data_IF_395123997474
#
_entry.id   IF_395123997474
#
_cell.length_a   1.000
_cell.length_b   1.000
_cell.length_c   1.000
_cell.angle_alpha   90.00
_cell.angle_beta   90.00
_cell.angle_gamma   90.00
#
_symmetry.space_group_name_H-M   'P 1'
#
loop_
_entity.id
_entity.type
_entity.pdbx_description
1 polymer ?
#
# COMPACT_ATOMS: atom_id res chain seq x y z
N UNK A 1 30.63 -27.37 -2.33
CA UNK A 1 29.45 -28.05 -2.11
C UNK A 1 29.12 -28.27 -0.70
N UNK A 2 28.02 -27.44 -0.33
CA UNK A 2 27.84 -27.56 1.53
C UNK A 2 26.84 -28.49 1.75
N UNK A 3 26.34 -29.79 1.75
CA UNK A 3 25.45 -30.99 1.55
C UNK A 3 24.48 -30.40 3.07
N UNK A 4 23.66 -30.00 2.59
CA UNK A 4 22.69 -29.51 3.46
C UNK A 4 22.09 -30.83 4.13
N UNK A 5 22.41 -31.05 5.34
CA UNK A 5 21.96 -32.00 6.19
C UNK A 5 20.42 -32.18 6.08
N UNK A 6 19.90 -33.71 6.44
CA UNK A 6 18.41 -33.36 6.46
C UNK A 6 17.92 -33.08 8.01
N UNK A 7 16.66 -31.90 7.21
CA UNK A 7 15.96 -31.10 7.89
C UNK A 7 14.98 -31.33 8.79
N UNK A 8 15.33 -31.45 10.52
CA UNK A 8 14.45 -32.39 11.26
C UNK A 8 14.47 -31.44 11.99
N UNK A 9 13.15 -31.79 12.85
CA UNK A 9 12.48 -30.85 13.97
C UNK A 9 13.53 -31.05 15.14
N UNK A 10 13.33 -30.45 16.39
CA UNK A 10 14.24 -30.64 17.39
C UNK A 10 16.02 -30.64 17.15
N UNK A 11 16.51 -31.18 16.05
CA UNK A 11 17.60 -30.82 15.44
C UNK A 11 18.07 -29.70 15.04
N UNK A 12 17.51 -29.45 13.76
CA UNK A 12 17.75 -28.33 12.75
C UNK A 12 17.59 -26.82 13.50
N UNK A 13 18.91 -26.57 13.76
CA UNK A 13 18.27 -24.77 14.02
C UNK A 13 18.40 -23.54 13.05
N UNK A 14 17.00 -23.03 13.05
CA UNK A 14 16.66 -22.22 12.12
C UNK A 14 16.96 -20.50 12.96
N UNK A 15 17.70 -19.28 12.38
CA UNK A 15 17.50 -18.55 12.53
C UNK A 15 16.20 -17.52 11.43
N UNK A 16 15.82 -16.68 12.08
CA UNK A 16 14.78 -15.91 11.24
C UNK A 16 15.33 -14.84 11.81
N UNK A 17 15.16 -13.38 10.20
CA UNK A 17 15.05 -12.33 10.51
C UNK A 17 14.08 -11.38 10.03
N UNK A 18 13.39 -10.72 10.95
CA UNK A 18 12.34 -10.00 10.65
C UNK A 18 10.81 -10.90 11.11
N UNK A 19 10.45 -10.37 12.35
CA UNK A 19 9.29 -10.95 12.64
C UNK A 19 8.01 -10.18 12.91
N UNK A 20 7.80 -9.15 11.50
CA UNK A 20 6.26 -8.65 11.18
C UNK A 20 5.34 -9.13 10.95
N UNK A 21 3.84 -9.01 10.45
CA UNK A 21 2.82 -9.28 10.38
C UNK A 21 3.00 -11.07 9.82
N UNK A 22 3.32 -11.12 8.95
CA UNK A 22 3.75 -12.46 7.99
C UNK A 22 5.29 -13.51 8.63
N UNK A 23 5.98 -13.20 9.11
CA UNK A 23 7.35 -13.67 9.59
C UNK A 23 6.96 -14.05 11.25
N UNK A 24 6.28 -13.09 11.72
CA UNK A 24 5.40 -13.76 13.49
C UNK A 24 4.57 -15.01 12.88
N UNK A 25 3.47 -15.23 12.03
CA UNK A 25 2.97 -15.99 11.89
C UNK A 25 3.71 -17.55 11.52
N UNK A 26 4.50 -17.46 10.52
CA UNK A 26 5.35 -18.63 9.91
C UNK A 26 6.33 -18.69 11.37
N UNK A 27 7.11 -17.97 11.49
CA UNK A 27 7.62 -18.43 13.29
C UNK A 27 6.87 -19.53 14.23
N UNK A 28 5.66 -19.17 14.92
CA UNK A 28 5.12 -19.85 15.28
C UNK A 28 4.30 -21.04 14.99
N UNK A 29 4.13 -21.07 13.22
CA UNK A 29 3.81 -22.80 12.86
C UNK A 29 5.27 -23.33 13.32
N UNK A 30 6.19 -23.14 12.41
CA UNK A 30 7.58 -23.53 12.85
C UNK A 30 8.01 -24.00 14.25
N UNK A 31 7.75 -22.97 15.01
CA UNK A 31 7.51 -23.46 16.49
C UNK A 31 6.74 -24.61 17.11
N UNK A 32 5.57 -24.68 16.34
CA UNK A 32 4.36 -25.87 16.72
C UNK A 32 5.06 -27.16 16.17
N UNK A 33 5.82 -26.86 15.09
CA UNK A 33 6.10 -28.29 14.70
C UNK A 33 7.73 -28.71 14.73
N UNK A 34 7.75 -28.05 16.28
CA UNK A 34 8.79 -28.67 16.84
C UNK A 34 10.61 -28.05 16.76
N UNK A 35 10.56 -27.22 15.62
CA UNK A 35 12.11 -26.85 15.39
C UNK A 35 12.51 -25.43 16.35
N UNK A 36 13.64 -25.75 16.40
CA UNK A 36 13.94 -24.75 17.12
C UNK A 36 14.68 -23.44 16.49
N UNK A 37 14.39 -22.46 17.06
CA UNK A 37 14.45 -20.65 16.35
C UNK A 37 14.51 -19.91 17.15
N UNK A 38 15.37 -18.93 16.63
CA UNK A 38 16.47 -17.98 17.51
C UNK A 38 15.89 -16.78 16.50
N UNK A 39 15.54 -15.87 16.59
CA UNK A 39 14.70 -14.66 15.77
C UNK A 39 15.38 -13.36 15.97
N UNK A 40 15.64 -12.76 15.47
CA UNK A 40 16.23 -11.29 15.08
C UNK A 40 14.67 -10.40 14.35
N UNK A 41 14.73 -8.86 15.20
CA UNK A 41 14.24 -8.30 14.46
C UNK A 41 14.32 -6.56 15.07
N UNK A 42 14.50 -5.82 13.67
CA UNK A 42 15.03 -4.42 14.33
C UNK A 42 14.05 -3.63 15.40
N UNK A 43 13.38 -3.90 15.51
CA UNK A 43 12.12 -3.38 16.44
C UNK A 43 11.84 -4.79 17.66
N UNK A 44 12.29 -4.96 18.79
CA UNK A 44 12.63 -5.68 19.70
C UNK A 44 11.44 -6.33 19.86
N UNK A 45 10.44 -5.42 20.13
CA UNK A 45 9.23 -5.86 20.76
C UNK A 45 8.23 -6.49 20.31
N UNK A 46 9.02 -6.70 18.82
CA UNK A 46 7.85 -7.46 17.73
C UNK A 46 8.48 -8.71 17.91
N UNK A 47 9.62 -8.96 18.80
CA UNK A 47 9.96 -10.89 18.47
C UNK A 47 9.33 -10.94 20.25
N UNK A 48 9.02 -10.60 20.88
CA UNK A 48 8.39 -10.67 22.57
C UNK A 48 7.15 -12.09 22.44
N UNK A 49 6.24 -11.78 21.02
CA UNK A 49 5.39 -12.85 21.22
C UNK A 49 5.72 -13.72 21.29
N UNK A 50 6.76 -14.46 19.84
CA UNK A 50 8.01 -15.35 19.86
C UNK A 50 8.42 -15.71 20.82
N UNK A 51 9.17 -15.18 21.86
CA UNK A 51 9.59 -15.57 22.97
C UNK A 51 9.12 -16.20 23.74
N UNK A 52 8.03 -15.79 24.12
CA UNK A 52 6.82 -16.51 25.34
C UNK A 52 6.50 -17.84 24.17
N UNK A 53 6.75 -18.15 23.38
CA UNK A 53 6.24 -19.43 22.79
C UNK A 53 7.57 -20.43 22.67
N UNK A 54 8.89 -19.90 23.04
CA UNK A 54 10.30 -20.53 23.28
C UNK A 54 11.14 -20.40 22.09
N UNK A 55 11.18 -19.30 21.52
CA UNK A 55 12.12 -18.68 20.27
C UNK A 55 13.21 -17.77 21.21
N UNK A 56 14.36 -18.02 20.92
CA UNK A 56 15.30 -17.66 21.58
C UNK A 56 15.44 -16.28 21.24
N UNK A 57 15.50 -15.07 21.37
CA UNK A 57 15.75 -13.97 20.79
C UNK A 57 17.51 -12.89 20.88
N UNK A 58 17.72 -12.89 19.54
CA UNK A 58 18.99 -12.78 19.16
C UNK A 58 19.06 -10.98 19.06
N UNK A 59 20.34 -10.53 20.02
CA UNK A 59 20.67 -9.00 19.95
C UNK A 59 20.84 -8.48 18.34
N UNK A 60 21.04 -9.27 17.59
CA UNK A 60 22.07 -8.29 16.05
C UNK A 60 21.08 -10.09 15.21
N UNK A 61 21.08 -9.27 14.24
CA UNK A 61 20.64 -10.06 13.27
C UNK A 61 22.16 -11.32 12.42
N UNK A 62 23.51 -10.62 13.21
CA UNK A 62 25.15 -11.41 12.59
C UNK A 62 24.63 -12.55 13.76
N UNK A 63 24.33 -12.03 14.74
CA UNK A 63 23.75 -13.15 16.13
C UNK A 63 22.94 -14.17 16.03
N UNK A 64 21.48 -13.58 14.89
CA UNK A 64 20.91 -14.57 14.92
C UNK A 64 21.01 -16.14 13.56
N UNK A 65 22.30 -14.92 12.85
CA UNK A 65 22.70 -15.94 11.70
C UNK A 65 24.16 -16.96 12.18
N UNK A 66 24.75 -16.42 12.75
CA UNK A 66 25.60 -17.00 13.61
C UNK A 66 25.77 -18.77 13.99
N UNK A 67 24.55 -18.71 14.27
CA UNK A 67 23.61 -19.79 15.50
C UNK A 67 22.84 -20.77 14.39
N UNK A 68 22.29 -20.90 13.46
CA UNK A 68 21.82 -21.63 13.11
C UNK A 68 22.16 -22.09 11.93
N UNK A 69 21.73 -23.15 11.37
CA UNK A 69 21.77 -24.52 10.19
C UNK A 69 21.32 -23.53 9.09
N UNK A 70 19.91 -23.20 8.79
CA UNK A 70 19.38 -22.64 7.76
C UNK A 70 18.59 -20.85 8.67
N UNK A 71 19.26 -19.77 7.68
CA UNK A 71 18.78 -18.74 8.01
C UNK A 71 17.68 -17.88 7.03
N UNK A 72 16.46 -18.02 7.41
CA UNK A 72 15.43 -17.32 6.80
C UNK A 72 15.52 -15.67 7.15
N UNK A 73 15.41 -15.09 5.80
CA UNK A 73 15.29 -13.58 5.95
C UNK A 73 13.84 -13.70 5.17
N UNK A 74 12.62 -12.44 6.03
CA UNK A 74 11.64 -11.86 5.90
C UNK A 74 11.77 -10.40 6.35
N UNK A 75 11.60 -10.06 5.10
CA UNK A 75 11.71 -8.49 5.67
C UNK A 75 10.50 -7.54 5.04
N UNK A 76 9.76 -6.70 5.38
CA UNK A 76 8.84 -6.34 5.14
C UNK A 76 8.87 -4.92 4.34
N UNK A 77 7.97 -4.29 3.28
CA UNK A 77 7.33 -3.33 2.55
C UNK A 77 6.82 -2.32 3.13
N UNK A 78 6.42 -1.34 2.32
CA UNK A 78 5.90 0.10 3.14
C UNK A 78 4.92 0.02 4.18
N UNK A 79 4.23 0.80 5.18
CA UNK A 79 3.31 0.87 5.97
C UNK A 79 2.09 0.82 5.16
N UNK A 80 1.79 1.41 4.06
CA UNK A 80 0.61 1.55 2.75
C UNK A 80 -0.22 0.01 2.47
N UNK A 81 0.68 -1.14 2.88
CA UNK A 81 0.63 -1.76 2.14
C UNK A 81 -0.24 -3.15 3.00
N UNK A 82 0.14 -2.65 4.48
CA UNK A 82 -0.18 -3.35 5.53
C UNK A 82 -1.60 -3.68 5.55
N UNK A 83 -2.51 -3.08 5.11
CA UNK A 83 -3.95 -2.83 5.31
C UNK A 83 -4.64 -4.02 4.18
N UNK A 84 -3.50 -4.35 3.03
CA UNK A 84 -3.98 -5.25 2.11
C UNK A 84 -3.32 -6.37 1.91
N UNK A 85 -2.43 -6.72 3.09
CA UNK A 85 -1.58 -7.72 2.95
C UNK A 85 -2.41 -8.64 4.00
N UNK A 86 -2.38 -10.05 3.34
CA UNK A 86 -3.30 -11.40 3.84
C UNK A 86 -2.28 -12.15 4.85
N UNK A 87 -2.38 -12.23 6.14
CA UNK A 87 -1.61 -13.22 6.73
C UNK A 87 -2.23 -14.29 7.05
N UNK A 88 -3.77 -14.57 7.05
CA UNK A 88 -4.28 -15.32 6.94
C UNK A 88 -3.90 -17.11 6.65
N UNK A 89 -3.21 -17.24 5.41
CA UNK A 89 -2.38 -18.17 4.63
C UNK A 89 -1.26 -18.48 5.70
N UNK A 90 -0.59 -17.44 6.28
CA UNK A 90 0.49 -17.57 6.91
C UNK A 90 0.23 -18.29 8.50
N UNK A 91 -0.84 -17.70 9.15
CA UNK A 91 -1.34 -18.47 10.36
C UNK A 91 -2.34 -19.44 10.55
N UNK A 92 -2.40 -19.89 9.31
CA UNK A 92 -3.36 -20.97 9.20
C UNK A 92 -2.16 -22.45 8.47
N UNK A 93 -1.00 -21.96 8.29
CA UNK A 93 0.31 -22.50 7.48
C UNK A 93 0.04 -23.68 5.95
N UNK A 94 -0.89 -22.62 5.38
CA UNK A 94 -1.09 -22.87 4.14
C UNK A 94 -0.90 -22.11 3.17
N UNK A 95 0.27 -21.59 3.43
CA UNK A 95 0.98 -20.57 1.97
C UNK A 95 1.06 -21.60 0.54
N UNK A 96 1.39 -20.69 -0.15
CA UNK A 96 1.92 -21.34 -1.49
C UNK A 96 3.60 -20.81 -1.53
N UNK A 97 4.48 -21.79 -1.09
CA UNK A 97 6.09 -21.46 -2.07
C UNK A 97 6.38 -21.61 -3.07
N UNK A 98 7.56 -20.52 -3.29
CA UNK A 98 7.80 -20.56 -4.55
C UNK A 98 9.59 -20.97 -4.90
N UNK A 99 9.27 -22.05 -4.61
CA UNK A 99 11.07 -22.31 -4.03
C UNK A 99 11.59 -22.36 -5.48
N UNK A 100 13.10 -21.31 -5.68
CA UNK A 100 13.91 -21.91 -6.35
C UNK A 100 15.47 -21.92 -6.15
N UNK A 101 16.29 -23.04 -6.14
CA UNK A 101 17.66 -22.88 -6.06
C UNK A 101 18.30 -24.17 -6.31
N UNK A 102 19.04 -24.77 -5.54
CA UNK A 102 19.86 -26.26 -6.14
C UNK A 102 18.81 -27.10 -5.49
N UNK A 103 18.58 -27.88 -6.12
CA UNK A 103 17.33 -28.93 -6.38
C UNK A 103 17.35 -29.57 -5.01
N UNK A 104 18.60 -29.95 -4.60
CA UNK A 104 18.67 -31.16 -3.38
C UNK A 104 18.60 -30.21 -2.30
N UNK A 105 18.83 -28.76 -2.06
CA UNK A 105 18.71 -28.39 -1.12
C UNK A 105 17.25 -27.69 -0.70
N UNK A 106 16.77 -27.55 -1.86
CA UNK A 106 14.87 -27.15 -2.09
C UNK A 106 14.46 -28.48 -1.41
N UNK A 107 15.11 -29.87 -1.53
CA UNK A 107 14.22 -31.06 -0.87
C UNK A 107 14.10 -31.30 -0.07
N UNK A 108 15.86 -30.91 0.56
CA UNK A 108 16.18 -31.33 1.74
C UNK A 108 15.41 -30.34 2.92
N UNK A 109 14.91 -29.22 2.33
CA UNK A 109 14.28 -27.91 3.15
C UNK A 109 12.75 -28.07 2.94
N UNK A 110 11.95 -29.26 2.69
CA UNK A 110 10.77 -29.15 2.34
C UNK A 110 9.78 -29.54 3.47
N UNK A 111 10.51 -30.41 4.79
CA UNK A 111 10.18 -30.47 5.82
C UNK A 111 9.62 -29.14 6.59
N UNK A 112 10.63 -27.99 6.64
CA UNK A 112 10.64 -26.90 6.31
C UNK A 112 9.34 -25.92 5.98
N UNK A 113 9.17 -26.17 4.58
CA UNK A 113 8.14 -25.89 3.61
C UNK A 113 6.91 -25.60 4.18
N UNK A 114 6.71 -27.47 4.54
CA UNK A 114 5.97 -28.04 4.97
C UNK A 114 5.32 -27.53 6.25
N UNK A 115 6.02 -26.89 7.64
CA UNK A 115 5.66 -25.97 8.63
C UNK A 115 4.81 -24.61 8.49
N UNK A 116 4.94 -24.20 7.08
CA UNK A 116 4.42 -23.09 6.70
C UNK A 116 3.19 -23.09 5.69
N UNK A 117 3.40 -24.17 4.47
CA UNK A 117 2.78 -24.07 3.11
C UNK A 117 2.03 -25.82 3.08
N UNK A 118 1.32 -25.57 2.47
CA UNK A 118 -0.01 -26.88 2.03
C UNK A 118 0.65 -26.91 0.39
N UNK A 119 0.77 -26.22 -0.51
CA UNK A 119 1.38 -25.86 -1.62
C UNK A 119 2.70 -25.39 -2.09
N UNK A 120 3.87 -26.60 -2.22
CA UNK A 120 5.40 -26.01 -2.59
C UNK A 120 5.47 -26.34 -4.16
N UNK A 121 6.14 -25.51 -4.82
CA UNK A 121 6.26 -25.44 -6.37
C UNK A 121 7.42 -25.03 -6.88
N UNK A 122 8.82 -26.05 -7.36
CA UNK A 122 9.90 -25.56 -7.83
C UNK A 122 9.71 -24.91 -8.96
N UNK A 123 10.44 -23.87 -8.63
CA UNK A 123 10.10 -22.56 -9.99
C UNK A 123 11.75 -23.01 -10.89
N UNK A 124 12.52 -23.52 -10.39
CA UNK A 124 13.95 -23.71 -10.98
C UNK A 124 15.34 -23.38 -9.94
N UNK A 125 16.60 -23.07 -11.49
CA UNK A 125 17.67 -23.77 -10.31
C UNK A 125 18.00 -22.03 -9.79
N UNK A 126 18.51 -22.03 -8.70
CA UNK A 126 19.92 -21.12 -8.47
C UNK A 126 20.16 -19.86 -9.41
N UNK A 127 20.53 -18.53 -9.33
CA UNK A 127 20.88 -17.54 -9.82
C UNK A 127 19.41 -17.56 -11.20
N UNK A 128 18.46 -18.44 -11.43
CA UNK A 128 17.85 -18.35 -12.65
C UNK A 128 16.81 -17.36 -12.51
N UNK A 129 16.27 -16.59 -11.60
CA UNK A 129 15.27 -15.39 -10.90
C UNK A 129 14.26 -16.15 -10.69
N UNK A 130 13.86 -17.23 -11.47
CA UNK A 130 12.55 -17.95 -12.07
C UNK A 130 11.50 -17.96 -10.93
N UNK A 131 11.74 -18.07 -9.41
CA UNK A 131 11.24 -18.12 -8.17
C UNK A 131 10.76 -16.51 -7.73
N UNK A 132 11.04 -15.57 -8.31
CA UNK A 132 10.70 -14.04 -8.21
C UNK A 132 10.05 -13.85 -8.92
N UNK A 133 10.37 -13.96 -10.39
CA UNK A 133 9.33 -13.60 -11.39
C UNK A 133 7.89 -14.82 -11.20
N UNK A 134 7.88 -15.47 -10.93
CA UNK A 134 6.73 -16.81 -10.43
C UNK A 134 5.63 -16.03 -9.75
N UNK A 135 6.49 -15.59 -8.22
CA UNK A 135 5.95 -14.50 -7.11
C UNK A 135 5.34 -13.36 -7.65
N UNK A 136 6.38 -12.85 -8.64
CA UNK A 136 5.61 -11.23 -9.27
C UNK A 136 4.27 -11.43 -10.45
N UNK A 137 4.62 -13.11 -11.07
CA UNK A 137 2.73 -13.31 -11.82
C UNK A 137 1.73 -13.84 -11.09
N UNK A 138 1.91 -14.01 -9.52
CA UNK A 138 1.19 -14.43 -8.98
C UNK A 138 0.73 -12.64 -7.83
N UNK A 139 1.52 -11.65 -7.63
CA UNK A 139 0.92 -10.50 -7.72
C UNK A 139 0.68 -9.54 -8.78
N UNK A 140 1.00 -9.70 -10.04
CA UNK A 140 0.32 -9.03 -10.70
C UNK A 140 -1.40 -9.37 -11.18
N UNK A 141 -1.60 -11.10 -11.20
CA UNK A 141 -2.19 -11.21 -11.11
C UNK A 141 -3.40 -11.10 -10.38
N UNK A 142 -3.14 -10.90 -8.75
CA UNK A 142 -3.70 -10.32 -7.51
C UNK A 142 -4.21 -8.95 -7.96
N UNK A 143 -3.35 -8.00 -8.59
CA UNK A 143 -3.77 -6.67 -8.62
C UNK A 143 -5.13 -6.90 -9.84
N UNK A 144 -4.71 -7.36 -10.38
CA UNK A 144 -5.47 -7.14 -11.45
C UNK A 144 -6.93 -7.98 -11.43
N UNK A 145 -7.52 -8.66 -10.66
CA UNK A 145 -8.63 -9.23 -9.64
C UNK A 145 -9.23 -8.06 -8.77
N UNK A 146 -8.20 -7.34 -8.20
CA UNK A 146 -8.55 -6.53 -7.19
C UNK A 146 -9.21 -5.39 -8.18
N UNK A 147 -8.61 -4.65 -9.33
CA UNK A 147 -9.34 -3.53 -9.96
C UNK A 147 -10.25 -4.36 -10.91
N UNK A 148 -10.19 -5.85 -11.30
CA UNK A 148 -11.69 -5.71 -11.91
C UNK A 148 -12.66 -5.83 -10.92
N UNK A 149 -12.50 -6.26 -9.61
CA UNK A 149 -13.55 -6.35 -8.77
C UNK A 149 -13.83 -4.65 -8.48
N UNK A 150 -12.85 -4.07 -8.28
CA UNK A 150 -13.71 -2.45 -7.78
C UNK A 150 -14.15 -2.08 -9.30
N UNK A 151 -14.06 -2.15 -10.41
CA UNK A 151 -14.61 -1.50 -11.34
C UNK A 151 -15.95 -1.96 -11.63
N UNK A 152 -15.96 -3.49 -11.13
CA UNK A 152 -17.44 -4.12 -11.65
C UNK A 152 -18.51 -4.30 -10.62
N UNK A 153 -17.99 -3.31 -9.25
CA UNK A 153 -18.54 -3.01 -7.93
C UNK A 153 -18.91 -1.65 -8.17
N UNK A 154 -17.99 -0.92 -9.00
CA UNK A 154 -18.26 0.50 -8.90
C UNK A 154 -19.49 0.78 -9.85
N UNK A 155 -19.29 0.22 -11.28
CA UNK A 155 -20.31 -0.07 -12.27
C UNK A 155 -21.87 -0.75 -11.55
N UNK A 156 -21.67 -1.70 -10.93
CA UNK A 156 -22.93 -2.21 -10.07
C UNK A 156 -23.54 -1.03 -9.11
N UNK A 157 -22.84 -0.15 -8.73
CA UNK A 157 -23.49 0.70 -7.34
C UNK A 157 -23.85 2.06 -8.65
N UNK A 158 -23.37 2.66 -9.50
CA UNK A 158 -23.62 3.47 -10.74
C UNK A 158 -24.95 2.95 -11.31
N UNK A 159 -25.29 1.55 -11.66
CA UNK A 159 -26.52 0.75 -12.12
C UNK A 159 -27.22 0.57 -11.26
N UNK A 160 -27.53 0.89 -9.95
CA UNK A 160 -28.24 0.82 -8.82
C UNK A 160 -28.35 -0.85 -8.38
N UNK A 161 -27.84 -1.51 -8.68
CA UNK A 161 -27.34 -2.98 -8.15
C UNK A 161 -27.11 -2.91 -7.05
N UNK A 162 -27.18 -4.12 -6.29
CA UNK A 162 -27.31 -4.59 -4.52
C UNK A 162 -26.07 -5.01 -4.64
N UNK A 163 -24.95 -4.40 -3.80
CA UNK A 163 -23.37 -4.57 -3.68
C UNK A 163 -23.20 -5.99 -3.30
N UNK A 164 -23.82 -6.82 -2.56
CA UNK A 164 -23.99 -7.91 -1.44
C UNK A 164 -24.31 -9.36 -2.37
N UNK A 165 -25.57 -8.92 -2.88
CA UNK A 165 -25.90 -10.14 -4.66
C UNK A 165 -25.02 -9.55 -5.30
N UNK A 166 -24.65 -8.59 -6.17
CA UNK A 166 -23.64 -8.59 -6.85
C UNK A 166 -22.12 -9.09 -6.76
N UNK A 167 -21.56 -8.99 -5.54
CA UNK A 167 -20.81 -9.99 -4.64
C UNK A 167 -21.26 -11.86 -4.62
N UNK A 168 -21.98 -11.81 -4.22
CA UNK A 168 -22.28 -13.28 -4.70
C UNK A 168 -22.24 -13.97 -5.88
N UNK A 169 -22.95 -12.87 -7.30
CA UNK A 169 -22.89 -13.53 -8.53
C UNK A 169 -21.31 -13.53 -8.97
N UNK A 170 -20.44 -12.50 -8.38
CA UNK A 170 -19.06 -12.73 -8.91
C UNK A 170 -18.17 -13.67 -8.21
N UNK A 171 -18.30 -13.99 -7.22
CA UNK A 171 -18.20 -15.10 -6.39
C UNK A 171 -17.99 -16.34 -6.84
N UNK A 172 -19.48 -16.57 -7.28
CA UNK A 172 -19.66 -17.97 -7.75
C UNK A 172 -19.72 -18.37 -9.62
N UNK A 173 -19.87 -16.73 -10.09
CA UNK A 173 -19.48 -17.10 -11.20
C UNK A 173 -17.92 -17.92 -12.21
N UNK A 174 -18.05 -17.90 -13.48
CA UNK A 174 -16.47 -17.59 -13.77
C UNK A 174 -15.28 -16.66 -13.56
N UNK A 175 -16.26 -15.18 -13.00
CA UNK A 175 -15.24 -13.89 -12.51
C UNK A 175 -14.67 -15.04 -11.43
N UNK A 176 -14.86 -15.30 -10.67
CA UNK A 176 -15.08 -15.97 -8.83
C UNK A 176 -13.35 -15.89 -9.22
N UNK A 177 -12.70 -15.25 -7.95
CA UNK A 177 -11.10 -15.13 -7.20
C UNK A 177 -11.02 -15.52 -5.71
N UNK A 178 -10.50 -16.26 -5.52
CA UNK A 178 -10.20 -16.86 -3.56
C UNK A 178 -10.38 -15.71 -3.00
N UNK A 179 -10.29 -14.15 -3.82
CA UNK A 179 -10.08 -12.99 -2.79
C UNK A 179 -11.14 -12.33 -2.83
N UNK A 180 -12.74 -12.70 -4.10
CA UNK A 180 -13.82 -11.72 -3.26
C UNK A 180 -14.47 -12.16 -2.39
N UNK A 181 -13.97 -13.16 -1.57
CA UNK A 181 -14.58 -13.35 -0.16
C UNK A 181 -14.89 -12.05 0.66
N UNK A 182 -14.91 -12.44 2.47
CA UNK A 182 -15.50 -11.57 3.64
C UNK A 182 -14.67 -10.15 3.64
N UNK A 183 -13.50 -10.08 2.92
CA UNK A 183 -12.85 -8.99 3.19
C UNK A 183 -12.49 -8.23 1.42
N UNK A 184 -13.08 -8.41 0.46
CA UNK A 184 -13.32 -7.87 -0.88
C UNK A 184 -14.57 -6.54 -0.34
N UNK A 185 -15.51 -6.72 0.50
CA UNK A 185 -15.86 -5.90 1.36
C UNK A 185 -15.01 -4.76 1.60
N UNK A 186 -14.43 -5.13 2.04
CA UNK A 186 -13.33 -3.61 3.08
C UNK A 186 -12.54 -3.26 2.19
N UNK A 187 -12.17 -3.97 1.10
CA UNK A 187 -11.72 -3.39 -0.10
C UNK A 187 -12.76 -2.05 -0.74
N UNK A 188 -13.78 -2.65 -0.92
CA UNK A 188 -14.92 -1.80 -1.37
C UNK A 188 -15.16 -0.79 -0.52
N UNK A 189 -15.07 -0.59 0.76
CA UNK A 189 -15.83 0.48 1.60
C UNK A 189 -14.03 1.05 1.71
N UNK A 190 -13.12 0.93 1.47
CA UNK A 190 -11.92 1.31 1.64
C UNK A 190 -11.90 2.10 0.29
N UNK A 191 -11.99 1.76 -0.93
CA UNK A 191 -11.61 2.65 -2.03
C UNK A 191 -12.81 4.04 -2.14
N UNK A 192 -13.89 3.44 -1.86
CA UNK A 192 -15.40 3.97 -1.88
C UNK A 192 -15.16 5.54 -1.08
N UNK A 193 -14.72 5.21 0.09
CA UNK A 193 -14.53 6.14 1.02
C UNK A 193 -13.30 7.10 0.36
N UNK A 194 -12.07 6.46 -0.17
CA UNK A 194 -11.23 7.17 -0.27
C UNK A 194 -11.78 8.10 -1.61
N UNK A 195 -12.42 7.46 -2.69
CA UNK A 195 -13.15 8.01 -3.96
C UNK A 195 -14.07 9.72 -3.55
N UNK A 196 -14.85 9.76 -1.94
CA UNK A 196 -15.45 10.61 -1.80
C UNK A 196 -14.73 11.55 -0.96
N UNK A 197 -13.51 11.37 -0.54
CA UNK A 197 -12.83 12.27 0.31
C UNK A 197 -12.39 13.00 -1.00
N UNK A 198 -11.61 12.19 -2.22
CA UNK A 198 -11.19 12.96 -3.28
C UNK A 198 -12.16 13.73 -3.89
N UNK A 199 -13.36 13.10 -4.37
CA UNK A 199 -14.63 14.19 -4.92
C UNK A 199 -14.82 15.64 -3.90
N UNK A 200 -14.58 15.67 -2.56
CA UNK A 200 -14.71 16.48 -1.68
C UNK A 200 -13.82 17.31 -2.20
N UNK A 201 -12.21 17.12 -1.54
CA UNK A 201 -11.35 18.02 -1.80
C UNK A 201 -10.93 18.42 -3.62
N UNK A 202 -11.22 17.73 -4.40
CA UNK A 202 -11.53 18.81 -5.95
C UNK A 202 -12.57 20.15 -5.73
N UNK A 203 -14.01 19.72 -5.09
CA UNK A 203 -14.91 20.60 -4.92
C UNK A 203 -14.59 21.68 -3.95
N UNK A 204 -13.62 21.31 -3.09
CA UNK A 204 -12.90 22.41 -2.50
C UNK A 204 -12.25 23.56 -3.09
N UNK A 205 -11.28 22.79 -3.82
CA UNK A 205 -10.25 23.15 -4.68
C UNK A 205 -11.10 24.23 -6.15
N UNK A 206 -12.12 23.75 -6.41
CA UNK A 206 -12.93 24.18 -7.79
C UNK A 206 -13.67 25.45 -6.60
N UNK A 207 -13.41 25.59 -5.52
CA UNK A 207 -14.61 26.59 -4.67
C UNK A 207 -13.62 27.34 -4.28
N UNK A 208 -12.51 27.21 -3.81
CA UNK A 208 -11.08 27.91 -4.03
C UNK A 208 -10.81 28.91 -4.90
N UNK A 209 -10.50 28.16 -6.32
CA UNK A 209 -10.23 28.74 -7.45
C UNK A 209 -11.36 29.98 -8.09
N UNK A 210 -12.55 29.36 -7.80
CA UNK A 210 -13.67 30.39 -8.19
C UNK A 210 -13.91 31.54 -6.92
N UNK A 211 -13.45 31.82 -6.01
CA UNK A 211 -13.28 32.61 -4.98
C UNK A 211 -12.42 33.48 -5.25
N UNK A 212 -11.33 32.98 -6.10
CA UNK A 212 -10.04 33.47 -6.45
C UNK A 212 -9.63 34.40 -7.06
N UNK A 213 -10.95 33.80 -8.53
CA UNK A 213 -11.06 34.26 -9.66
C UNK A 213 -12.60 35.98 -9.08
N UNK A 214 -13.09 35.78 -8.83
CA UNK A 214 -13.77 36.65 -8.36
C UNK A 214 -13.43 37.49 -7.26
N UNK A 215 -12.65 37.39 -6.57
CA UNK A 215 -11.68 38.27 -5.83
C UNK A 215 -10.60 39.34 -6.70
N UNK A 216 -10.14 38.47 -7.61
CA UNK A 216 -9.49 39.12 -8.67
C UNK A 216 -9.81 40.36 -9.43
N UNK A 217 -11.21 39.14 -10.01
CA UNK A 217 -12.60 40.55 -11.21
C UNK A 217 -12.41 41.63 -10.20
N UNK A 218 -12.74 41.59 -8.89
CA UNK A 218 -12.95 42.54 -7.81
C UNK A 218 -12.36 43.51 -8.10
N UNK A 219 -11.41 43.32 -7.87
CA UNK A 219 -9.82 43.80 -7.24
C UNK A 219 -9.48 44.80 -8.85
N UNK A 220 -9.88 43.97 -9.74
CA UNK A 220 -9.39 44.98 -11.18
C UNK A 220 -10.42 45.88 -11.20
N UNK A 221 -11.41 45.47 -11.28
CA UNK A 221 -12.62 46.43 -11.40
C UNK A 221 -12.70 47.76 -10.25
N UNK A 222 -12.45 47.77 -9.21
CA UNK A 222 -11.47 48.67 -8.09
C UNK A 222 -10.46 49.18 -8.57
N UNK A 223 -9.36 48.81 -9.10
CA UNK A 223 -8.50 49.18 -10.07
C UNK A 223 -8.80 49.83 -10.91
N UNK A 224 -9.71 49.80 -11.93
CA UNK A 224 -10.09 50.53 -13.13
C UNK A 224 -11.13 51.42 -13.04
N UNK A 225 -11.73 51.75 -11.11
CA UNK A 225 -12.72 52.70 -11.01
C UNK A 225 -11.80 53.57 -10.36
N UNK A 226 -11.00 53.23 -9.84
CA UNK A 226 -9.71 54.65 -8.87
C UNK A 226 -9.15 54.84 -10.47
N UNK A 227 -8.53 54.30 -11.29
CA UNK A 227 -8.29 54.43 -12.31
C UNK A 227 -9.02 55.91 -13.01
N UNK A 228 -10.58 55.42 -13.50
CA UNK A 228 -11.23 56.29 -13.68
C UNK A 228 -11.68 57.89 -12.79
N UNK A 229 -11.76 57.37 -11.70
CA UNK A 229 -11.82 58.74 -10.72
C UNK A 229 -10.75 59.83 -10.86
N UNK A 230 -9.63 59.48 -10.83
CA UNK A 230 -8.33 59.47 -10.72
C UNK A 230 -8.19 60.89 -12.16
N UNK A 231 -8.46 60.17 -13.82
CA UNK A 231 -8.56 60.39 -14.62
C UNK A 231 -9.69 61.40 -14.52
N UNK A 232 -10.92 61.31 -14.09
CA UNK A 232 -12.30 62.49 -13.87
C UNK A 232 -11.47 64.03 -13.58
N UNK A 233 -10.76 63.45 -12.02
CA UNK A 233 -10.37 64.63 -11.34
C UNK A 233 -9.18 65.43 -12.14
N UNK A 234 -8.83 64.46 -12.48
CA UNK A 234 -7.16 65.40 -13.56
C UNK A 234 -8.27 66.19 -14.68
N UNK A 235 -9.20 65.64 -15.22
CA UNK A 235 -10.02 66.89 -16.41
C UNK A 235 -10.58 67.50 -15.77
N UNK A 236 -11.40 67.38 -14.69
CA UNK A 236 -11.89 68.47 -13.83
C UNK A 236 -10.78 69.62 -13.46
N UNK A 237 -9.76 68.97 -12.89
CA UNK A 237 -8.36 70.05 -12.75
C UNK A 237 -7.87 71.21 -14.27
N UNK A 238 -7.80 70.07 -15.43
CA UNK A 238 -7.85 71.31 -16.57
C UNK A 238 -8.33 72.00 -17.02
N UNK A 239 -10.07 71.28 -17.07
CA UNK A 239 -11.13 72.77 -16.83
C UNK A 239 -11.36 73.57 -15.99
N UNK A 240 -11.25 73.45 -14.99
CA UNK A 240 -11.38 74.74 -13.74
C UNK A 240 -9.73 75.77 -14.48
N UNK A 241 -8.84 75.27 -14.92
CA UNK A 241 -7.31 76.22 -15.18
C UNK A 241 -7.77 76.73 -16.14
N UNK A 242 -8.54 76.11 -17.53
CA UNK A 242 -9.06 76.84 -18.59
C UNK A 242 -9.99 77.88 -18.39
N UNK A 243 -10.71 77.91 -17.38
CA UNK A 243 -11.94 78.41 -16.98
C UNK A 243 -11.54 80.08 -16.17
N UNK A 244 -9.92 79.83 -15.54
CA UNK A 244 -9.16 80.86 -14.45
C UNK A 244 -8.94 81.58 -16.09
N UNK A 245 -8.05 80.95 -16.47
CA UNK A 245 -7.71 81.78 -18.24
C UNK A 245 -8.51 82.45 -18.95
N UNK A 246 -9.93 82.48 -19.11
CA UNK A 246 -11.09 83.12 -19.52
C UNK A 246 -11.80 83.70 -18.92
N UNK A 247 -11.61 84.12 -17.24
CA UNK A 247 -11.67 84.91 -16.48
C UNK A 247 -11.08 85.90 -16.11
N UNK A 248 -9.43 85.43 -16.47
CA UNK A 248 -8.46 86.32 -15.65
C UNK A 248 -8.37 87.38 -17.71
N UNK A 249 -8.53 86.78 -19.27
CA UNK A 249 -8.91 87.09 -19.93
C UNK A 249 -9.95 88.33 -20.32
N UNK A 250 -11.07 88.48 -19.78
CA UNK A 250 -12.18 89.53 -18.97
C UNK A 250 -12.03 90.58 -18.50
N UNK A 251 -10.97 90.63 -17.36
CA UNK A 251 -10.60 91.63 -16.76
C UNK A 251 -8.86 92.44 -17.00
N UNK A 252 -8.65 92.52 -18.29
CA UNK A 252 -7.90 93.33 -18.99
C UNK A 252 -8.68 94.47 -19.83
#
# INVERSE_FOLDING_TARGET
MTCIGAVVPGKTRIGWIGTGVMGRAMCENILKKGFSLTVYNRTASKALPLQQQGAAVAATAAAAAANCDILCLMVGTPQDVKTLVWDVGAKTGKLTVMAAGDKEAVDALHPLFQAVATNIVYAGPAGSGKGQRMKLCNQITLCTNLVGLAEGLLFAERAGLDIEKTLQVLSGGGAASCRFGGRGRKLVRLVFKQQQQQQQEQQQQQQQEQQQQQQQEQQQQQQQQQQQQVLLQLFLFSCCSKTTDICEAKVA
#
